data_IF_971846801550
#
_entry.id   IF_971846801550
#
_cell.length_a   1.000
_cell.length_b   1.000
_cell.length_c   1.000
_cell.angle_alpha   90.00
_cell.angle_beta   90.00
_cell.angle_gamma   90.00
#
_symmetry.space_group_name_H-M   'P 1'
#
loop_
_entity.id
_entity.type
_entity.pdbx_description
1 polymer ?
#
# COMPACT_ATOMS: atom_id res chain seq x y z
N UNK A 1 -13.55 0.94 1.02
CA UNK A 1 -13.80 1.59 2.67
C UNK A 1 -13.66 3.12 2.71
N UNK A 2 -13.59 3.99 3.60
CA UNK A 2 -13.54 5.30 4.01
C UNK A 2 -12.30 5.69 3.28
N UNK A 3 -10.83 5.36 3.83
CA UNK A 3 -9.54 6.03 3.32
C UNK A 3 -9.73 6.30 2.23
N UNK A 4 -10.10 4.74 1.39
CA UNK A 4 -9.50 4.49 -0.08
C UNK A 4 -10.95 5.81 -0.68
N UNK A 5 -12.12 6.09 -0.37
CA UNK A 5 -13.38 6.91 -0.80
C UNK A 5 -12.65 8.03 -0.48
N UNK A 6 -12.06 8.73 0.35
CA UNK A 6 -11.49 9.91 0.84
C UNK A 6 -10.13 10.10 0.04
N UNK A 7 -9.17 9.31 -0.62
CA UNK A 7 -8.58 9.28 -1.38
C UNK A 7 -9.11 9.62 -2.69
N UNK A 8 -10.41 8.99 -3.11
CA UNK A 8 -10.74 9.12 -4.89
C UNK A 8 -11.21 10.84 -4.64
N UNK A 9 -11.74 11.27 -4.08
CA UNK A 9 -12.38 12.71 -3.85
C UNK A 9 -10.96 13.51 -3.25
N UNK A 10 -9.89 13.15 -3.00
CA UNK A 10 -8.61 14.13 -2.55
C UNK A 10 -8.61 15.17 -3.84
N UNK A 11 -8.59 16.41 -3.76
CA UNK A 11 -8.17 17.36 -4.79
C UNK A 11 -6.73 17.45 -4.65
N UNK A 12 -6.20 16.95 -5.68
CA UNK A 12 -4.67 16.99 -6.52
C UNK A 12 -4.61 16.85 -7.76
N UNK A 13 -3.47 17.15 -8.58
CA UNK A 13 -3.21 17.21 -10.35
C UNK A 13 -3.27 15.93 -10.83
N UNK A 14 -2.51 14.76 -9.57
CA UNK A 14 -2.31 13.33 -10.12
C UNK A 14 -3.78 12.33 -9.49
N UNK A 15 -4.52 12.75 -9.31
CA UNK A 15 -5.72 12.24 -9.32
C UNK A 15 -6.45 11.31 -9.94
N UNK A 16 -6.48 11.84 -11.42
CA UNK A 16 -7.13 11.04 -12.85
C UNK A 16 -6.37 10.14 -12.81
N UNK A 17 -4.91 10.44 -12.95
CA UNK A 17 -4.19 9.48 -13.17
C UNK A 17 -3.84 8.02 -11.99
N UNK A 18 -3.84 8.75 -10.81
CA UNK A 18 -4.06 7.85 -9.91
C UNK A 18 -5.02 6.74 -9.83
N UNK A 19 -6.26 7.60 -9.67
CA UNK A 19 -7.51 6.23 -9.93
C UNK A 19 -7.57 6.03 -11.40
N UNK A 20 -6.91 5.91 -12.52
CA UNK A 20 -6.91 4.53 -13.36
C UNK A 20 -5.81 3.45 -13.04
N UNK A 21 -5.07 3.68 -12.16
CA UNK A 21 -3.74 2.71 -11.98
C UNK A 21 -4.45 1.22 -11.28
N UNK A 22 -4.31 0.22 -11.69
CA UNK A 22 -4.77 -0.68 -11.43
C UNK A 22 -3.69 -1.46 -9.30
N UNK A 23 -4.11 -2.07 -8.90
CA UNK A 23 -3.30 -2.54 -7.48
C UNK A 23 -2.45 -3.47 -7.75
N UNK A 24 -0.76 -2.98 -7.83
CA UNK A 24 0.15 -4.20 -7.87
C UNK A 24 -0.35 -4.72 -6.55
N UNK A 25 -0.24 -6.74 -6.79
CA UNK A 25 -0.14 -7.25 -5.29
C UNK A 25 1.46 -7.21 -5.04
N UNK A 26 1.98 -7.19 -3.87
CA UNK A 26 3.06 -7.47 -3.21
C UNK A 26 3.12 -8.92 -2.24
N UNK A 27 4.26 -9.89 -2.35
CA UNK A 27 4.41 -11.05 -1.61
C UNK A 27 4.90 -10.40 -0.24
N UNK A 28 3.92 -11.68 0.67
CA UNK A 28 4.18 -11.59 2.17
C UNK A 28 5.78 -12.10 2.72
N UNK A 29 6.39 -11.33 2.96
CA UNK A 29 7.88 -11.66 3.29
C UNK A 29 8.01 -12.82 3.64
N UNK A 30 7.52 -13.62 4.35
CA UNK A 30 7.19 -14.72 5.21
C UNK A 30 6.77 -16.15 4.52
N UNK A 31 6.05 -15.96 3.65
CA UNK A 31 5.39 -16.33 3.42
C UNK A 31 5.16 -16.42 1.51
N UNK A 32 6.58 -16.49 0.71
CA UNK A 32 6.41 -16.53 -0.69
C UNK A 32 5.24 -16.87 -1.57
N UNK A 33 5.14 -16.60 -2.65
CA UNK A 33 3.66 -16.41 -3.24
C UNK A 33 2.19 -16.35 -3.01
N UNK A 34 2.56 -15.84 -1.54
CA UNK A 34 0.83 -15.57 -0.61
C UNK A 34 1.02 -13.74 -0.78
N UNK A 35 -0.02 -13.47 -1.58
CA UNK A 35 -0.04 -11.86 -1.40
C UNK A 35 -0.38 -11.36 0.05
N UNK A 36 0.91 -10.43 0.36
CA UNK A 36 0.81 -10.22 1.63
C UNK A 36 0.22 -8.54 1.60
N UNK A 37 0.25 -7.72 0.75
CA UNK A 37 -0.65 -6.40 0.15
C UNK A 37 -0.96 -6.23 -0.80
N UNK A 38 -1.53 -5.27 -1.37
CA UNK A 38 -1.36 -4.38 -2.28
C UNK A 38 -1.12 -3.62 -2.70
N UNK A 39 -0.85 -2.81 -3.15
CA UNK A 39 -0.41 -1.13 -3.50
C UNK A 39 -0.35 -0.43 -4.73
N UNK A 40 -0.39 1.13 -4.51
CA UNK A 40 -0.77 1.93 -5.79
C UNK A 40 0.31 2.76 -5.48
N UNK A 41 1.20 3.24 -6.23
CA UNK A 41 2.08 4.97 -6.61
C UNK A 41 2.09 5.39 -7.43
N UNK A 42 1.86 6.36 -7.74
CA UNK A 42 1.47 7.49 -8.78
C UNK A 42 2.58 8.61 -7.79
N UNK A 43 3.46 8.68 -8.50
CA UNK A 43 4.66 10.15 -8.90
C UNK A 43 4.77 9.82 -6.90
N UNK A 44 5.00 10.84 -6.05
CA UNK A 44 5.38 10.79 -4.63
C UNK A 44 4.31 10.38 -4.01
N UNK A 45 3.17 9.70 -4.66
CA UNK A 45 1.98 9.41 -3.71
C UNK A 45 2.21 8.04 -3.62
N UNK A 46 1.67 7.26 -2.64
CA UNK A 46 1.68 5.63 -2.48
C UNK A 46 0.33 5.37 -1.91
N UNK A 47 -0.08 4.21 -1.61
CA UNK A 47 -1.41 4.05 -0.89
C UNK A 47 -1.37 2.41 -0.81
N UNK A 48 -0.77 2.31 0.48
CA UNK A 48 -0.86 0.54 0.64
C UNK A 48 -2.20 -0.07 1.83
N UNK A 49 -2.18 -1.16 1.48
CA UNK A 49 -3.65 -2.45 1.69
C UNK A 49 -2.78 -3.63 1.99
N UNK A 50 -2.50 -3.33 3.43
CA UNK A 50 -2.05 -3.93 3.91
C UNK A 50 -2.95 -5.61 4.28
N UNK A 51 -2.88 -6.73 4.07
CA UNK A 51 -3.62 -7.52 4.40
C UNK A 51 -3.52 -8.17 5.71
N UNK A 52 -4.41 -8.79 6.53
CA UNK A 52 -4.04 -9.45 7.77
C UNK A 52 -3.94 -8.59 9.19
N UNK A 53 -4.03 -7.16 8.16
CA UNK A 53 -3.85 -6.43 9.50
C UNK A 53 -5.04 -5.59 9.91
N UNK A 54 -4.99 -5.21 11.15
CA UNK A 54 -6.32 -4.39 11.84
C UNK A 54 -5.73 -2.75 11.99
N UNK A 55 -6.14 -2.18 13.22
CA UNK A 55 -5.34 -0.93 13.48
C UNK A 55 -4.47 -0.67 13.57
N UNK A 56 -3.30 -1.88 14.32
CA UNK A 56 -1.71 -1.23 14.23
C UNK A 56 -1.30 -2.59 13.63
N UNK A 57 -0.84 -1.97 12.29
CA UNK A 57 0.06 -3.20 11.17
C UNK A 57 1.01 -3.23 11.58
N UNK A 58 1.65 -2.70 12.13
CA UNK A 58 3.24 -3.03 12.65
C UNK A 58 3.34 -3.92 13.48
N UNK A 59 2.41 -4.34 14.50
CA UNK A 59 1.91 -5.66 15.38
C UNK A 59 1.24 -7.13 14.65
N UNK A 60 0.58 -6.14 13.61
CA UNK A 60 -0.61 -7.49 13.06
C UNK A 60 0.49 -8.18 12.01
N UNK A 61 1.03 -7.44 11.52
CA UNK A 61 2.20 -8.13 10.29
C UNK A 61 3.12 -7.08 10.33
N UNK A 62 4.23 -6.78 11.04
CA UNK A 62 5.23 -6.65 11.31
C UNK A 62 6.26 -6.87 9.92
N UNK A 63 6.34 -8.12 9.55
CA UNK A 63 7.39 -8.17 7.97
C UNK A 63 6.34 -7.13 7.38
N UNK A 64 5.19 -6.90 6.86
CA UNK A 64 4.87 -6.37 5.87
C UNK A 64 5.29 -4.87 6.13
N UNK A 65 5.28 -4.46 7.07
CA UNK A 65 5.19 -3.02 7.42
C UNK A 65 6.82 -2.67 7.28
N UNK A 66 7.50 -3.69 7.42
CA UNK A 66 8.96 -3.30 7.49
C UNK A 66 9.31 -3.19 6.21
N UNK A 67 8.82 -4.21 4.96
CA UNK A 67 8.90 -4.29 4.01
C UNK A 67 8.38 -2.67 2.96
N UNK A 68 6.53 -2.56 3.62
CA UNK A 68 6.17 -0.99 3.14
C UNK A 68 7.50 -0.05 3.49
N UNK A 69 7.85 -0.37 4.87
CA UNK A 69 9.03 0.90 5.06
C UNK A 69 10.00 1.18 4.11
N UNK A 70 10.73 -0.02 3.89
CA UNK A 70 12.17 -0.19 3.06
C UNK A 70 11.77 0.26 1.55
N UNK A 71 10.27 0.50 1.04
CA UNK A 71 9.73 0.99 -0.05
C UNK A 71 9.99 2.15 -0.37
N UNK A 72 9.11 2.82 1.15
CA UNK A 72 9.27 4.38 1.08
C UNK A 72 10.52 4.86 1.42
N UNK A 73 11.41 4.36 2.04
CA UNK A 73 12.84 4.97 2.22
C UNK A 73 13.63 4.63 1.14
N UNK A 74 13.30 3.70 0.08
CA UNK A 74 14.34 3.67 -0.99
C UNK A 74 15.16 2.31 -0.53
N UNK A 75 15.10 1.39 0.57
CA UNK A 75 16.26 0.52 0.95
C UNK A 75 16.11 -0.81 0.41
N UNK A 76 15.21 -1.21 -0.64
CA UNK A 76 15.33 -2.75 -1.17
C UNK A 76 16.90 -2.87 -1.98
#
# INVERSE_FOLDING_TARGET
>A
MGQELWVKKLKWEGLPGFNKLRWTPLDDPTSPGVTGAFCKTYKNFSFYWILRAGHMIPSDQGPMALQMLKMITQQD
#
